data_IF_218965481567
#
_entry.id   IF_218965481567
#
_cell.length_a   1.000
_cell.length_b   1.000
_cell.length_c   1.000
_cell.angle_alpha   90.00
_cell.angle_beta   90.00
_cell.angle_gamma   90.00
#
_symmetry.space_group_name_H-M   'P 1'
#
loop_
_entity.id
_entity.type
_entity.pdbx_description
1 polymer ?
#
# COMPACT_ATOMS: atom_id res chain seq x y z
N UNK A 1 14.11 4.01 0.33
CA UNK A 1 15.51 3.49 -0.52
C UNK A 1 16.03 2.20 -1.09
N UNK A 2 15.57 1.13 -0.15
CA UNK A 2 15.66 -0.35 -0.49
C UNK A 2 14.73 -0.57 -1.29
N UNK A 3 13.42 -0.48 -1.52
CA UNK A 3 12.89 -0.78 -3.03
C UNK A 3 13.09 0.36 -4.14
N UNK A 4 13.69 1.17 -4.27
CA UNK A 4 14.71 1.82 -4.87
C UNK A 4 15.62 1.01 -5.62
N UNK A 5 16.24 0.52 -4.98
CA UNK A 5 17.60 -0.08 -5.26
C UNK A 5 17.00 -1.36 -5.83
N UNK A 6 15.87 -2.11 -5.19
CA UNK A 6 15.27 -3.46 -6.12
C UNK A 6 15.06 -3.42 -7.34
N UNK A 7 14.00 -1.81 -7.73
CA UNK A 7 14.32 -1.72 -8.87
C UNK A 7 14.97 -1.23 -9.83
N UNK A 8 16.27 -1.03 -9.58
CA UNK A 8 17.89 -1.40 -10.52
C UNK A 8 18.19 -2.11 -10.82
N UNK A 9 18.39 -3.20 -9.52
CA UNK A 9 18.58 -4.61 -9.94
C UNK A 9 17.77 -5.64 -10.80
N UNK A 10 16.49 -5.21 -11.16
CA UNK A 10 15.18 -6.08 -11.57
C UNK A 10 15.33 -5.27 -13.04
N UNK A 11 15.75 -4.18 -13.50
CA UNK A 11 15.93 -3.40 -14.74
C UNK A 11 17.38 -4.11 -15.26
N UNK A 12 18.35 -4.30 -14.41
CA UNK A 12 20.06 -4.65 -14.90
C UNK A 12 19.94 -6.13 -14.87
N UNK A 13 19.04 -6.69 -14.28
CA UNK A 13 19.04 -8.07 -15.03
C UNK A 13 17.85 -8.37 -15.75
N UNK A 14 17.07 -8.21 -15.76
CA UNK A 14 15.79 -8.63 -16.87
C UNK A 14 15.93 -7.86 -18.65
N UNK A 15 16.73 -6.62 -18.52
CA UNK A 15 16.50 -5.52 -19.57
C UNK A 15 15.52 -5.31 -20.06
N UNK A 16 14.38 -5.30 -19.11
CA UNK A 16 13.48 -4.28 -19.29
C UNK A 16 12.76 -3.65 -18.13
N UNK A 17 11.93 -2.62 -18.07
CA UNK A 17 12.18 -1.43 -17.43
C UNK A 17 10.76 -2.33 -16.39
N UNK A 18 10.78 -1.72 -15.20
CA UNK A 18 10.48 -1.89 -13.84
C UNK A 18 8.63 -1.80 -14.39
N UNK A 19 8.46 -0.50 -14.95
CA UNK A 19 6.88 0.08 -15.86
C UNK A 19 6.52 -1.36 -16.55
N UNK A 20 7.25 -1.60 -17.56
CA UNK A 20 6.61 -2.77 -18.30
C UNK A 20 6.68 -4.13 -17.82
N UNK A 21 7.75 -4.35 -16.78
CA UNK A 21 7.57 -5.61 -15.81
C UNK A 21 5.99 -5.84 -14.81
N UNK A 22 6.01 -4.10 -14.11
CA UNK A 22 4.95 -4.21 -13.38
C UNK A 22 3.68 -4.61 -14.28
N UNK A 23 3.35 -3.79 -15.44
CA UNK A 23 2.35 -3.64 -16.28
C UNK A 23 2.03 -5.51 -16.73
N UNK A 24 3.28 -5.73 -17.54
CA UNK A 24 3.41 -6.84 -18.21
C UNK A 24 3.23 -8.57 -17.58
N UNK A 25 3.62 -8.58 -15.94
CA UNK A 25 3.97 -9.46 -14.67
C UNK A 25 2.73 -9.36 -13.78
N UNK A 26 2.08 -8.12 -13.72
CA UNK A 26 0.63 -7.77 -12.37
C UNK A 26 -0.18 -7.27 -12.94
N UNK A 27 -0.20 -6.16 -14.04
CA UNK A 27 -1.62 -5.40 -14.04
C UNK A 27 -2.44 -5.93 -15.02
N UNK A 28 -1.51 -6.75 -16.73
CA UNK A 28 -2.52 -7.64 -16.97
C UNK A 28 -3.02 -9.08 -16.78
N UNK A 29 -2.08 -9.65 -15.81
CA UNK A 29 -2.60 -10.68 -15.97
C UNK A 29 -4.02 -10.99 -14.93
N UNK A 30 -3.37 -10.01 -13.70
CA UNK A 30 -4.44 -9.30 -12.68
C UNK A 30 -5.77 -8.66 -13.44
N UNK A 31 -5.81 -8.57 -14.51
CA UNK A 31 -6.62 -7.13 -15.17
C UNK A 31 -7.00 -5.94 -14.20
N UNK A 32 -5.93 -5.18 -13.97
CA UNK A 32 -6.06 -4.41 -13.46
C UNK A 32 -6.19 -2.82 -14.46
N UNK A 33 -7.16 -2.39 -14.65
CA UNK A 33 -7.05 -1.64 -15.94
C UNK A 33 -6.92 -0.58 -15.61
N UNK A 34 -7.04 0.03 -13.76
CA UNK A 34 -6.85 1.92 -13.69
C UNK A 34 -5.93 1.42 -12.62
N UNK A 35 -4.22 0.78 -12.89
CA UNK A 35 -3.02 0.74 -12.14
C UNK A 35 -1.84 0.71 -13.08
N UNK A 36 -1.65 1.77 -12.68
CA UNK A 36 -0.38 1.94 -13.52
C UNK A 36 1.02 2.67 -13.04
N UNK A 37 1.66 2.16 -13.73
CA UNK A 37 3.42 2.94 -12.59
C UNK A 37 3.75 3.92 -14.02
N UNK A 38 3.97 5.16 -14.26
CA UNK A 38 4.63 6.02 -15.48
C UNK A 38 5.55 6.62 -15.35
N UNK A 39 6.50 6.76 -16.13
CA UNK A 39 7.82 7.78 -16.20
C UNK A 39 7.31 8.96 -16.72
N UNK A 40 6.06 9.54 -16.44
CA UNK A 40 6.07 11.21 -16.28
C UNK A 40 5.77 11.27 -15.18
N UNK A 41 5.76 12.37 -14.72
CA UNK A 41 5.43 13.14 -13.56
C UNK A 41 4.02 12.97 -13.74
N UNK A 42 3.06 13.23 -15.15
CA UNK A 42 1.73 13.81 -15.57
C UNK A 42 0.77 12.90 -14.71
N UNK A 43 -0.23 13.42 -14.18
CA UNK A 43 -1.04 12.42 -13.95
C UNK A 43 -2.30 12.21 -15.13
N UNK A 44 -2.21 10.96 -15.55
CA UNK A 44 -3.73 10.82 -16.59
C UNK A 44 -5.27 11.00 -15.97
N UNK A 45 -6.09 12.27 -16.51
CA UNK A 45 -7.34 12.40 -16.40
C UNK A 45 -7.48 12.90 -15.17
N UNK A 46 -8.73 12.67 -14.99
CA UNK A 46 -8.93 13.40 -13.84
C UNK A 46 -9.01 12.59 -12.06
N UNK A 47 -7.82 12.86 -11.53
CA UNK A 47 -7.56 12.35 -10.35
C UNK A 47 -8.08 13.12 -9.45
N UNK A 48 -8.66 11.72 -8.28
CA UNK A 48 -8.68 12.54 -6.83
C UNK A 48 -7.78 13.52 -6.28
N UNK A 49 -8.23 14.73 -5.82
CA UNK A 49 -6.98 15.76 -5.48
C UNK A 49 -7.02 15.30 -3.89
N UNK A 50 -5.42 15.64 -3.66
CA UNK A 50 -4.71 15.00 -2.66
C UNK A 50 -4.54 16.59 -1.49
N UNK A 51 -4.84 16.43 -0.71
CA UNK A 51 -4.46 17.57 0.90
C UNK A 51 -3.64 17.50 2.03
N UNK A 52 -2.51 18.09 2.03
CA UNK A 52 -1.95 18.57 3.38
C UNK A 52 -2.04 19.24 4.43
N UNK A 53 -1.99 19.58 5.46
CA UNK A 53 -2.07 20.29 6.55
C UNK A 53 -0.97 21.46 7.17
N UNK A 54 0.16 20.43 6.56
CA UNK A 54 1.27 21.17 7.12
C UNK A 54 1.70 22.95 7.47
N UNK A 55 1.20 23.69 6.54
CA UNK A 55 0.41 24.81 6.47
C UNK A 55 -0.03 25.66 7.91
N UNK A 56 -0.65 24.82 8.37
CA UNK A 56 -1.95 25.25 9.08
C UNK A 56 -3.38 25.52 9.07
N UNK A 57 -3.55 25.04 7.42
CA UNK A 57 -4.85 25.23 6.76
C UNK A 57 -4.45 23.92 5.97
N UNK A 58 -5.84 23.81 4.81
CA UNK A 58 -5.51 22.10 4.44
C UNK A 58 -5.60 22.98 3.14
N UNK A 59 -4.69 22.63 2.12
CA UNK A 59 -3.94 22.95 1.03
C UNK A 59 -4.09 21.82 -0.18
N UNK A 60 -4.79 22.35 -1.22
CA UNK A 60 -4.84 21.71 -2.64
C UNK A 60 -3.34 21.46 -2.79
N UNK A 61 -2.86 20.10 -2.54
CA UNK A 61 -1.74 19.55 -3.14
C UNK A 61 -1.54 18.57 -4.33
N UNK A 62 -2.53 18.73 -5.16
CA UNK A 62 -2.81 18.22 -6.42
C UNK A 62 -1.37 17.97 -7.37
N UNK A 63 -0.80 17.28 -7.98
CA UNK A 63 -0.18 17.56 -8.30
C UNK A 63 1.19 18.41 -8.69
N UNK A 64 1.82 18.75 -7.00
CA UNK A 64 2.76 18.94 -6.67
C UNK A 64 4.04 17.92 -6.74
N UNK A 65 5.03 18.35 -6.86
CA UNK A 65 5.93 17.23 -6.69
C UNK A 65 5.86 16.21 -5.26
N UNK A 66 5.58 17.08 -4.25
CA UNK A 66 5.41 16.66 -2.97
C UNK A 66 4.00 15.40 -2.85
N UNK A 67 3.15 15.50 -3.57
CA UNK A 67 1.90 15.00 -3.68
C UNK A 67 2.06 13.74 -4.80
N UNK A 68 2.88 13.60 -5.64
CA UNK A 68 3.06 12.81 -7.08
C UNK A 68 3.88 12.03 -6.76
N UNK A 69 3.10 10.94 -6.44
CA UNK A 69 3.80 9.10 -6.64
C UNK A 69 4.48 8.75 -7.72
N UNK A 70 4.26 9.59 -8.92
CA UNK A 70 4.53 9.08 -9.86
C UNK A 70 6.19 9.60 -10.10
N UNK A 71 6.41 10.59 -9.18
CA UNK A 71 7.95 11.24 -8.86
C UNK A 71 8.91 10.51 -8.93
N UNK A 72 9.61 9.76 -10.34
CA UNK A 72 10.90 9.29 -10.45
C UNK A 72 11.75 9.11 -9.31
N UNK A 73 12.25 10.62 -9.31
CA UNK A 73 13.27 11.21 -8.08
C UNK A 73 12.95 10.63 -6.97
N UNK A 74 11.39 10.79 -6.07
CA UNK A 74 10.98 10.66 -4.94
C UNK A 74 10.30 9.05 -4.80
N UNK A 75 9.53 8.96 -5.45
CA UNK A 75 9.17 7.23 -4.92
C UNK A 75 9.10 5.79 -5.72
N UNK A 76 9.45 6.51 -7.42
CA UNK A 76 9.63 4.94 -8.34
C UNK A 76 9.09 3.47 -7.80
N UNK A 77 9.80 2.37 -7.87
CA UNK A 77 9.66 1.21 -7.24
C UNK A 77 8.88 1.73 -5.72
N UNK A 78 9.02 2.42 -4.84
CA UNK A 78 8.97 2.77 -3.32
C UNK A 78 7.69 3.06 -3.24
N UNK A 79 7.16 3.19 -3.94
CA UNK A 79 5.72 3.83 -4.40
C UNK A 79 4.72 4.86 -5.14
N UNK A 80 5.48 4.45 -6.53
CA UNK A 80 5.02 5.47 -7.49
C UNK A 80 3.92 4.94 -8.21
N UNK A 81 3.15 3.53 -7.59
CA UNK A 81 2.46 3.72 -8.42
C UNK A 81 1.13 3.97 -8.34
N UNK A 82 0.09 4.25 -8.96
CA UNK A 82 -1.31 4.46 -9.15
C UNK A 82 -2.58 3.31 -9.15
N UNK A 83 -3.75 3.50 -8.72
CA UNK A 83 -4.72 2.84 -8.83
C UNK A 83 -5.93 3.45 -8.39
N UNK A 84 -6.82 2.11 -8.38
CA UNK A 84 -8.47 2.40 -8.18
C UNK A 84 -8.67 1.57 -6.55
N UNK A 85 -9.27 1.97 -5.52
CA UNK A 85 -9.54 0.83 -4.85
C UNK A 85 -10.24 -0.63 -5.03
N UNK A 86 -10.86 -0.44 -6.41
CA UNK A 86 -11.16 -2.15 -6.87
C UNK A 86 -10.40 -2.59 -7.35
N UNK A 87 -9.15 -2.25 -8.35
CA UNK A 87 -8.17 -2.88 -8.29
C UNK A 87 -6.84 -2.80 -7.52
N UNK A 88 -6.76 -2.02 -6.57
CA UNK A 88 -6.08 -2.87 -4.88
C UNK A 88 -6.83 -3.66 -4.13
N UNK A 89 -8.45 -4.20 -4.51
CA UNK A 89 -9.07 -5.13 -3.42
C UNK A 89 -8.54 -6.29 -4.25
N UNK A 90 -8.15 -6.62 -5.65
CA UNK A 90 -8.05 -7.50 -6.48
C UNK A 90 -6.36 -7.86 -6.05
N UNK A 91 -5.95 -6.57 -5.93
CA UNK A 91 -4.02 -6.76 -5.52
C UNK A 91 -4.10 -6.98 -4.68
N UNK A 92 -4.70 -6.86 -3.04
CA UNK A 92 -4.45 -7.50 -1.92
C UNK A 92 -5.01 -8.97 -1.93
N UNK A 93 -5.33 -9.22 -2.72
CA UNK A 93 -6.38 -11.09 -2.82
C UNK A 93 -4.70 -11.67 -3.59
N UNK A 94 -4.41 -11.15 -4.49
CA UNK A 94 -3.53 -11.74 -4.87
C UNK A 94 -1.96 -11.56 -4.49
N UNK A 95 -1.42 -10.83 -3.96
CA UNK A 95 -0.67 -10.66 -3.19
C UNK A 95 -0.60 -11.28 -1.74
N UNK A 96 -1.71 -11.58 -1.18
CA UNK A 96 -1.72 -12.44 -0.25
C UNK A 96 -1.80 -13.97 -0.21
N UNK A 97 -2.04 -14.25 -1.43
CA UNK A 97 -2.29 -15.59 -1.47
C UNK A 97 -0.68 -16.22 -2.55
N UNK A 98 -0.38 -14.79 -3.34
CA UNK A 98 0.64 -15.66 -3.94
C UNK A 98 0.85 -16.25 -5.33
N UNK A 99 -0.01 -15.24 -5.83
CA UNK A 99 -0.58 -16.05 -7.30
C UNK A 99 0.17 -15.46 -8.31
N UNK A 100 0.80 -14.75 -8.14
CA UNK A 100 1.85 -14.47 -9.22
C UNK A 100 3.49 -14.93 -9.19
N UNK A 101 3.72 -15.83 -8.36
CA UNK A 101 4.60 -16.22 -7.82
C UNK A 101 4.58 -18.15 -7.22
N UNK A 102 5.69 -18.43 -7.32
CA UNK A 102 5.71 -20.07 -6.90
C UNK A 102 5.62 -19.75 -5.21
N UNK A 103 4.98 -21.07 -5.44
CA UNK A 103 4.94 -21.71 -3.38
C UNK A 103 5.78 -21.23 -2.47
N UNK A 104 7.00 -21.44 -2.82
CA UNK A 104 8.09 -21.63 -2.12
C UNK A 104 8.56 -19.96 -2.03
N UNK A 105 8.52 -19.10 -3.24
CA UNK A 105 8.56 -17.94 -3.21
C UNK A 105 7.70 -16.72 -1.81
N UNK A 106 6.77 -17.67 -2.47
CA UNK A 106 5.53 -16.80 -1.76
C UNK A 106 5.61 -17.26 -0.06
N UNK A 107 5.91 -18.82 0.00
CA UNK A 107 6.76 -18.54 1.66
C UNK A 107 7.65 -18.07 2.10
N UNK A 108 8.83 -17.37 1.06
CA UNK A 108 9.46 -17.16 1.72
C UNK A 108 9.41 -14.84 1.92
N UNK A 109 8.42 -14.92 1.11
CA UNK A 109 7.69 -13.33 0.69
C UNK A 109 7.25 -13.46 2.26
N UNK A 110 6.59 -14.55 3.07
CA UNK A 110 5.70 -14.29 3.88
C UNK A 110 6.42 -13.14 5.10
N UNK A 111 5.80 -12.75 6.56
CA UNK A 111 6.25 -12.54 7.75
C UNK A 111 6.66 -13.58 8.55
N UNK A 112 7.24 -13.41 9.22
CA UNK A 112 7.68 -13.68 10.87
C UNK A 112 6.52 -12.78 11.50
N UNK A 113 5.67 -13.75 11.89
CA UNK A 113 5.07 -13.08 13.49
C UNK A 113 5.83 -12.91 14.76
N UNK A 114 5.88 -11.11 15.08
CA UNK A 114 6.11 -11.01 16.15
C UNK A 114 4.95 -11.48 17.37
N UNK A 115 4.95 -12.15 18.55
CA UNK A 115 4.22 -11.56 19.74
C UNK A 115 3.44 -10.20 20.40
N UNK A 116 2.57 -9.84 20.81
CA UNK A 116 2.10 -8.65 20.92
C UNK A 116 2.57 -8.14 21.95
N UNK A 117 2.75 -7.13 22.12
CA UNK A 117 3.45 -5.62 22.70
C UNK A 117 2.34 -4.65 23.25
N UNK A 118 3.06 -3.98 24.26
CA UNK A 118 1.99 -2.86 24.50
C UNK A 118 1.86 -1.96 23.63
N UNK A 119 2.53 -1.56 22.38
CA UNK A 119 2.55 -0.88 21.07
C UNK A 119 1.46 -1.26 19.99
N UNK A 120 1.78 -2.91 20.01
CA UNK A 120 1.01 -3.37 19.07
C UNK A 120 0.33 -4.98 19.77
N UNK A 121 -1.16 -4.81 20.39
CA UNK A 121 -1.78 -6.05 21.04
C UNK A 121 -1.99 -6.96 20.20
N UNK A 122 -1.49 -6.96 18.80
CA UNK A 122 -1.77 -7.97 17.63
C UNK A 122 -0.20 -8.75 17.79
N UNK A 123 -0.26 -10.15 17.24
CA UNK A 123 0.52 -10.88 16.22
C UNK A 123 0.61 -10.40 15.48
N UNK A 124 2.02 -9.43 14.44
CA UNK A 124 2.16 -8.89 13.29
C UNK A 124 3.70 -9.22 12.71
N UNK A 125 3.69 -8.53 11.61
CA UNK A 125 5.11 -8.82 11.32
C UNK A 125 5.41 -8.41 9.90
N UNK A 126 6.52 -8.28 9.27
CA UNK A 126 7.08 -7.58 7.75
C UNK A 126 7.58 -8.84 7.55
N UNK A 127 7.44 -8.80 6.44
CA UNK A 127 8.16 -9.68 4.80
C UNK A 127 8.96 -9.27 3.86
N UNK A 128 8.91 -9.99 2.94
CA UNK A 128 9.51 -9.23 1.85
C UNK A 128 8.20 -8.25 1.39
N UNK A 129 7.88 -7.01 1.63
CA UNK A 129 6.78 -5.71 0.77
C UNK A 129 5.54 -6.60 1.51
N UNK A 130 5.03 -7.37 2.37
CA UNK A 130 4.22 -7.41 2.94
C UNK A 130 3.72 -7.69 4.57
N UNK A 131 2.63 -6.99 4.72
CA UNK A 131 2.73 -7.16 6.39
C UNK A 131 1.66 -7.59 6.43
N UNK A 132 1.65 -8.26 8.18
CA UNK A 132 0.79 -9.03 8.50
C UNK A 132 0.21 -8.71 9.70
N UNK A 133 -0.78 -8.31 9.89
CA UNK A 133 -1.50 -8.21 11.68
C UNK A 133 -2.48 -8.90 11.98
N UNK A 134 -2.68 -9.59 12.77
CA UNK A 134 -3.89 -11.05 12.93
C UNK A 134 -3.68 -11.50 11.83
N UNK A 135 -5.00 -11.59 11.63
CA UNK A 135 -5.56 -12.62 10.03
C UNK A 135 -5.28 -11.72 8.61
N UNK A 136 -5.07 -10.43 8.76
CA UNK A 136 -4.92 -9.42 7.65
C UNK A 136 -3.53 -9.61 7.14
N UNK A 137 -3.21 -9.61 5.73
CA UNK A 137 -2.14 -10.13 4.79
C UNK A 137 -2.01 -8.61 4.10
N UNK A 138 -1.19 -7.65 4.16
CA UNK A 138 -1.65 -6.55 3.14
C UNK A 138 -0.28 -5.75 3.12
N UNK A 139 -0.71 -4.28 3.01
CA UNK A 139 0.32 -3.04 3.49
C UNK A 139 -0.78 -1.52 3.33
N UNK A 140 0.04 -1.19 4.02
CA UNK A 140 -0.16 0.28 4.23
C UNK A 140 0.91 1.47 3.62
N UNK A 141 -0.12 2.43 2.40
CA UNK A 141 0.96 3.54 2.18
C UNK A 141 0.76 4.49 2.04
N UNK A 142 1.60 5.39 2.29
CA UNK A 142 1.77 7.54 2.39
C UNK A 142 2.66 7.88 1.79
N UNK A 143 1.92 8.92 1.04
CA UNK A 143 2.47 9.87 0.47
C UNK A 143 1.83 11.73 0.67
N UNK A 144 2.83 12.67 0.43
CA UNK A 144 1.87 13.68 0.74
C UNK A 144 0.99 14.01 -0.18
N UNK A 145 -0.54 14.53 0.83
CA UNK A 145 -1.89 13.87 -0.11
C UNK A 145 -2.97 12.91 -0.05
N UNK A 146 -1.90 11.74 0.15
CA UNK A 146 -2.72 10.30 0.27
C UNK A 146 -2.55 8.88 1.41
N UNK A 147 -3.27 8.96 1.92
CA UNK A 147 -2.97 7.38 2.77
C UNK A 147 -4.03 6.38 2.18
N UNK A 148 -3.37 4.94 2.53
CA UNK A 148 -3.84 3.98 2.22
C UNK A 148 -3.37 2.68 2.92
N UNK A 149 -4.61 1.97 3.44
CA UNK A 149 -4.86 0.61 4.00
C UNK A 149 -5.36 -0.61 3.14
N UNK A 150 -4.38 -1.39 2.35
CA UNK A 150 -4.78 -1.78 2.15
C UNK A 150 -4.93 -3.74 2.28
N UNK A 151 -5.45 -4.26 2.73
CA UNK A 151 -5.59 -6.02 3.55
C UNK A 151 -6.70 -6.78 2.93
N UNK A 152 -5.68 -7.88 2.93
CA UNK A 152 -7.12 -9.30 2.83
C UNK A 152 -6.98 -10.30 4.00
N UNK A 153 -8.05 -10.85 4.00
CA UNK A 153 -8.01 -12.09 4.68
C UNK A 153 -8.48 -13.20 4.26
N UNK A 154 -7.37 -14.29 4.17
CA UNK A 154 -7.64 -15.61 3.23
C UNK A 154 -8.89 -16.91 3.76
N UNK A 155 -8.75 -16.42 5.14
CA UNK A 155 -10.05 -17.57 5.45
C UNK A 155 -11.42 -17.54 5.14
N UNK A 156 -11.70 -15.96 4.94
CA UNK A 156 -12.69 -15.32 4.68
C UNK A 156 -13.31 -15.26 2.87
N UNK A 157 -11.92 -14.94 2.50
CA UNK A 157 -11.53 -14.44 0.94
C UNK A 157 -12.38 -13.42 1.01
N UNK A 158 -12.23 -11.81 1.88
CA UNK A 158 -12.27 -10.53 1.85
C UNK A 158 -11.07 -9.49 2.51
N UNK A 159 -11.53 -8.59 0.70
CA UNK A 159 -10.55 -7.58 0.89
C UNK A 159 -11.36 -6.24 1.51
N UNK A 160 -10.28 -5.73 2.50
CA UNK A 160 -10.64 -3.92 2.83
C UNK A 160 -9.35 -3.12 1.81
N UNK A 161 -9.79 -2.58 1.95
CA UNK A 161 -9.30 -1.50 1.58
C UNK A 161 -9.87 -0.01 1.99
N UNK A 162 -9.03 1.30 2.98
CA UNK A 162 -9.46 2.28 2.87
C UNK A 162 -8.67 3.71 3.12
N UNK A 163 -9.30 4.06 1.79
CA UNK A 163 -8.21 5.68 1.32
C UNK A 163 -8.66 7.17 2.02
N UNK A 164 -7.90 7.86 1.77
CA UNK A 164 -7.94 8.79 2.47
C UNK A 164 -7.18 9.51 1.75
N UNK A 165 -7.75 11.04 1.08
CA UNK A 165 -6.70 12.29 0.31
C UNK A 165 -6.02 13.29 0.90
N UNK A 166 -6.12 12.75 2.35
CA UNK A 166 -5.36 13.76 3.05
C UNK A 166 -4.05 13.04 4.06
N UNK A 167 -2.91 13.78 3.73
CA UNK A 167 -1.70 13.07 4.64
C UNK A 167 -0.79 14.08 4.62
N UNK A 168 -0.23 14.70 5.61
CA UNK A 168 0.97 15.98 5.83
C UNK A 168 2.62 14.84 5.99
N UNK A 169 2.75 14.54 4.91
CA UNK A 169 4.29 13.58 5.64
C UNK A 169 5.67 13.88 6.22
N UNK A 170 5.67 15.59 6.26
CA UNK A 170 6.45 16.31 6.61
C UNK A 170 6.06 17.30 7.91
N UNK A 171 5.21 16.48 8.25
CA UNK A 171 4.94 17.15 10.02
C UNK A 171 4.08 16.15 10.98
N UNK A 172 5.40 15.38 11.75
CA UNK A 172 5.00 13.79 12.34
C UNK A 172 4.11 14.16 13.45
N UNK A 173 3.40 15.13 14.14
CA UNK A 173 1.93 15.33 14.68
C UNK A 173 0.75 15.45 13.96
N UNK A 174 0.79 15.94 12.70
CA UNK A 174 -0.60 15.70 11.52
C UNK A 174 -0.39 14.23 11.19
N UNK A 175 0.86 13.85 10.42
CA UNK A 175 0.71 12.70 9.91
C UNK A 175 0.40 11.58 10.99
N UNK A 176 0.48 11.42 12.44
CA UNK A 176 0.13 10.30 13.12
C UNK A 176 -1.32 10.97 13.67
N UNK A 177 -2.02 11.94 13.73
CA UNK A 177 -3.10 11.72 13.55
C UNK A 177 -4.12 11.64 12.14
N UNK A 178 -3.24 11.65 10.93
CA UNK A 178 -4.24 11.18 9.85
C UNK A 178 -3.76 9.78 9.45
N UNK A 179 -2.33 8.60 9.93
CA UNK A 179 -2.84 7.51 9.82
C UNK A 179 -3.44 7.18 11.07
N UNK A 180 -3.59 7.45 12.28
CA UNK A 180 -4.31 7.11 12.87
C UNK A 180 -5.52 6.82 12.71
N UNK A 181 -6.35 8.12 11.86
CA UNK A 181 -7.52 7.95 11.46
C UNK A 181 -7.86 6.77 10.67
N UNK A 182 -6.35 7.05 9.85
CA UNK A 182 -7.02 5.80 8.86
C UNK A 182 -7.29 4.50 9.02
N UNK A 183 -6.30 4.13 10.29
CA UNK A 183 -5.75 2.92 10.82
C UNK A 183 -7.33 2.55 11.67
N UNK A 184 -7.88 3.22 12.08
CA UNK A 184 -8.89 3.49 13.23
C UNK A 184 -10.50 3.09 11.83
N UNK A 185 -10.32 3.33 10.94
CA UNK A 185 -11.43 2.96 9.62
C UNK A 185 -11.19 1.34 9.41
N UNK A 186 -10.25 1.54 9.10
CA UNK A 186 -9.65 0.18 8.76
C UNK A 186 -10.10 -1.12 9.94
N UNK A 187 -9.74 -1.16 11.02
CA UNK A 187 -10.00 -1.62 12.15
C UNK A 187 -11.37 -1.94 12.26
N UNK A 188 -12.43 -0.63 11.98
CA UNK A 188 -13.56 -0.34 12.26
C UNK A 188 -14.50 -1.31 11.59
N UNK A 189 -13.75 -1.37 10.34
CA UNK A 189 -14.54 -2.19 8.80
C UNK A 189 -14.19 -3.50 9.31
N UNK A 190 -12.84 -3.56 9.39
CA UNK A 190 -12.42 -5.25 9.73
C UNK A 190 -13.09 -5.81 11.26
N UNK A 191 -13.31 -5.09 11.76
CA UNK A 191 -14.08 -5.57 13.50
C UNK A 191 -15.89 -5.92 12.89
N UNK A 192 -16.10 -5.21 12.02
CA UNK A 192 -17.49 -5.27 11.71
C UNK A 192 -18.30 -6.39 10.45
N UNK A 193 -16.77 -6.37 9.75
CA UNK A 193 -17.21 -7.74 8.43
C UNK A 193 -16.49 -9.27 9.05
N UNK A 194 -15.45 -9.37 9.64
CA UNK A 194 -14.72 -10.11 10.55
C UNK A 194 -14.50 -10.12 11.60
N UNK A 195 -15.57 -9.95 12.86
CA UNK A 195 -15.50 -10.24 14.30
C UNK A 195 -14.56 -11.17 14.96
N UNK A 196 -14.20 -11.70 14.31
CA UNK A 196 -12.94 -13.09 15.28
C UNK A 196 -11.47 -12.80 14.59
N UNK A 197 -11.72 -11.93 14.39
CA UNK A 197 -10.32 -10.65 13.94
C UNK A 197 -9.67 -9.60 14.94
N UNK A 198 -8.20 -8.99 14.82
CA UNK A 198 -8.48 -8.22 15.81
C UNK A 198 -8.50 -8.00 16.90
N UNK A 199 -8.31 -9.67 17.54
CA UNK A 199 -8.51 -9.67 19.03
C UNK A 199 -7.51 -8.99 19.76
N UNK A 200 -7.04 -8.34 20.69
CA UNK A 200 -6.38 -8.47 21.44
C UNK A 200 -5.92 -10.22 22.28
N UNK A 201 -5.21 -10.29 22.51
CA UNK A 201 -4.37 -11.77 23.10
C UNK A 201 -4.64 -11.33 24.76
N UNK A 202 -5.04 -11.70 25.60
CA UNK A 202 -5.64 -11.60 27.19
C UNK A 202 -4.02 -11.63 27.86
#
# INVERSE_FOLDING_TARGET
MGYFLLGKIIEENTGSTVIELINDKICIPLKLENTFMSSSAEFPGETIHGYDESSGSIDDITGTQAANAINFELSWTAGGIISTIDDMAVWARALSNGSLISENMHEQQMPVLNPPSETNPYYSGYGMGIKQSDKWIGHNGAISGYVCYMFYYPEKDVSIVTFFNKFSAFNEEINLKDITAVGHNFMGIAKYVCPETLIPEE
#
